data_IF_701815071798
#
_entry.id   IF_701815071798
#
_cell.length_a   1.000
_cell.length_b   1.000
_cell.length_c   1.000
_cell.angle_alpha   90.00
_cell.angle_beta   90.00
_cell.angle_gamma   90.00
#
_symmetry.space_group_name_H-M   'P 1'
#
loop_
_entity.id
_entity.type
_entity.pdbx_description
1 polymer ?
#
# COMPACT_ATOMS: atom_id res chain seq x y z
N UNK A 1 21.13 -2.81 4.34
CA UNK A 1 19.70 -2.66 4.42
C UNK A 1 18.75 -3.67 3.98
N UNK A 2 19.23 -5.21 3.42
CA UNK A 2 18.42 -6.45 3.37
C UNK A 2 19.44 -7.52 3.47
N UNK A 3 20.24 -7.81 4.60
CA UNK A 3 20.82 -8.67 4.94
C UNK A 3 20.45 -9.54 5.99
N UNK A 4 19.41 -9.32 6.27
CA UNK A 4 18.53 -10.40 7.65
C UNK A 4 16.91 -10.27 6.50
N UNK A 5 16.35 -11.53 7.45
CA UNK A 5 15.09 -11.48 6.92
C UNK A 5 14.90 -12.35 8.49
N UNK A 6 12.52 -12.12 8.03
CA UNK A 6 12.37 -13.09 8.86
C UNK A 6 11.29 -14.05 7.85
N UNK A 7 11.31 -15.75 8.47
CA UNK A 7 10.81 -16.57 7.30
C UNK A 7 9.58 -16.96 8.20
N UNK A 8 8.58 -17.95 7.50
CA UNK A 8 7.91 -18.16 7.90
C UNK A 8 7.11 -19.77 7.59
N UNK A 9 8.29 -21.19 8.15
CA UNK A 9 7.82 -22.38 7.38
C UNK A 9 6.83 -23.47 8.55
N UNK A 10 5.70 -22.56 9.08
CA UNK A 10 4.83 -23.42 9.58
C UNK A 10 3.56 -22.73 9.88
N UNK A 11 2.44 -23.27 9.01
CA UNK A 11 1.04 -22.37 8.90
C UNK A 11 0.48 -21.59 7.87
N UNK A 12 -0.42 -21.16 7.42
CA UNK A 12 -0.59 -20.34 6.09
C UNK A 12 -0.73 -18.84 5.84
N UNK A 13 -1.08 -18.47 6.96
CA UNK A 13 -1.13 -16.54 7.34
C UNK A 13 -0.42 -16.04 8.02
N UNK A 14 0.62 -15.38 8.04
CA UNK A 14 1.29 -14.11 8.98
C UNK A 14 1.40 -13.23 8.65
N UNK A 15 0.88 -12.35 9.78
CA UNK A 15 0.40 -10.99 9.74
C UNK A 15 0.96 -10.00 10.85
N UNK A 16 1.39 -8.97 9.97
CA UNK A 16 2.73 -7.92 11.13
C UNK A 16 1.09 -6.98 11.59
N UNK A 17 1.26 -6.32 12.67
CA UNK A 17 0.01 -5.82 12.53
C UNK A 17 0.70 -4.25 12.67
N UNK A 18 0.37 -3.00 11.77
CA UNK A 18 1.03 -1.91 12.08
C UNK A 18 -0.47 -0.98 12.65
N UNK A 19 0.34 -0.46 14.12
CA UNK A 19 -0.58 0.64 14.86
C UNK A 19 -0.51 2.10 14.13
N UNK A 20 -1.31 2.63 13.60
CA UNK A 20 -2.06 3.72 12.84
C UNK A 20 -2.83 4.20 12.72
N UNK A 21 -3.08 5.84 12.88
CA UNK A 21 -4.41 6.51 12.69
C UNK A 21 -5.43 6.66 12.40
N UNK A 22 -6.17 6.13 11.68
CA UNK A 22 -6.98 5.73 11.51
C UNK A 22 -7.88 6.84 10.59
N UNK A 23 -7.88 7.07 9.06
CA UNK A 23 -8.41 8.16 8.41
C UNK A 23 -7.26 8.98 7.65
N UNK A 24 -6.20 8.36 8.41
CA UNK A 24 -4.45 9.16 7.84
C UNK A 24 -4.23 7.87 6.74
N UNK A 25 -3.28 9.00 5.79
CA UNK A 25 -2.58 7.93 4.70
C UNK A 25 -1.60 8.13 5.27
N UNK A 26 -1.07 6.86 4.77
CA UNK A 26 0.32 6.22 4.69
C UNK A 26 1.05 5.64 3.70
N UNK A 27 2.23 5.79 3.43
CA UNK A 27 3.08 4.99 2.52
C UNK A 27 3.96 3.38 3.32
N UNK A 28 3.11 2.45 2.89
CA UNK A 28 3.67 1.55 3.11
C UNK A 28 4.65 0.39 1.96
N UNK A 29 5.88 -0.14 2.94
CA UNK A 29 6.46 -0.60 1.94
C UNK A 29 7.43 -1.57 2.56
N UNK A 30 7.27 -2.84 1.42
CA UNK A 30 7.49 -4.34 1.57
C UNK A 30 8.92 -4.61 1.09
N UNK A 31 9.79 -4.91 1.92
CA UNK A 31 11.34 -5.26 0.79
C UNK A 31 11.46 -6.34 0.97
N UNK A 32 11.88 -7.49 0.09
CA UNK A 32 12.11 -8.89 -0.24
C UNK A 32 13.28 -9.02 -1.08
N UNK A 33 14.46 -10.05 -0.01
CA UNK A 33 15.94 -10.57 -0.88
C UNK A 33 15.96 -11.80 -0.43
N UNK A 34 15.71 -13.02 -1.14
CA UNK A 34 15.42 -14.44 -0.45
C UNK A 34 16.89 -14.62 -0.13
N UNK A 35 17.89 -14.82 -0.97
CA UNK A 35 19.80 -14.75 -0.66
C UNK A 35 19.84 -16.40 -0.02
N UNK A 36 18.66 -17.04 -0.98
CA UNK A 36 18.37 -18.52 -0.45
C UNK A 36 19.14 -19.22 0.84
N UNK A 37 18.49 -18.18 1.81
CA UNK A 37 18.41 -18.34 3.35
C UNK A 37 18.55 -19.91 3.45
N UNK A 38 17.62 -20.73 2.80
CA UNK A 38 17.20 -21.84 3.61
C UNK A 38 18.05 -23.37 2.57
N UNK A 39 18.65 -22.61 2.06
CA UNK A 39 20.33 -23.55 1.15
C UNK A 39 19.59 -24.55 0.11
N UNK A 40 18.11 -24.39 -0.43
CA UNK A 40 16.85 -24.98 -1.15
C UNK A 40 17.27 -24.75 -3.07
N UNK A 41 17.79 -23.49 -2.97
CA UNK A 41 18.49 -23.04 -4.48
C UNK A 41 16.98 -22.98 -5.23
N UNK A 42 15.83 -22.68 -4.81
CA UNK A 42 14.59 -22.93 -5.23
C UNK A 42 13.58 -21.92 -5.01
N UNK A 43 13.81 -21.11 -5.78
CA UNK A 43 12.54 -19.18 -5.56
C UNK A 43 11.61 -19.92 -4.85
N UNK A 44 11.04 -19.25 -3.91
CA UNK A 44 9.95 -19.39 -3.27
C UNK A 44 8.99 -18.06 -4.62
N UNK A 45 7.33 -19.03 -4.03
CA UNK A 45 6.46 -18.16 -4.59
C UNK A 45 5.19 -17.94 -3.23
N UNK A 46 5.14 -16.61 -3.31
CA UNK A 46 4.05 -16.46 -1.99
C UNK A 46 3.18 -14.83 -2.00
N UNK A 47 1.96 -14.69 -1.36
CA UNK A 47 1.35 -13.75 -1.39
C UNK A 47 1.18 -12.63 -0.62
N UNK A 48 1.79 -11.58 -0.96
CA UNK A 48 1.60 -10.40 -0.25
C UNK A 48 -0.04 -9.95 0.05
N UNK A 49 -0.70 -9.27 1.17
CA UNK A 49 -1.81 -9.04 1.57
C UNK A 49 -1.34 -7.75 2.14
N UNK A 50 -2.54 -6.96 2.57
CA UNK A 50 -3.07 -5.67 3.06
C UNK A 50 -3.96 -5.54 3.07
N UNK A 51 -4.44 -5.79 4.96
CA UNK A 51 -5.79 -6.28 5.83
C UNK A 51 -6.36 -7.41 5.06
N UNK A 52 -7.34 -7.40 4.23
CA UNK A 52 -7.64 -8.74 4.06
C UNK A 52 -7.75 -8.94 2.09
N UNK A 53 -6.80 -7.83 1.41
CA UNK A 53 -6.90 -7.51 0.36
C UNK A 53 -5.81 -8.43 -0.59
N UNK A 54 -5.82 -8.96 -1.17
CA UNK A 54 -4.53 -9.45 -2.07
C UNK A 54 -4.21 -7.88 -2.49
N UNK A 55 -2.44 -7.92 -2.40
CA UNK A 55 -1.39 -6.78 -2.81
C UNK A 55 -0.95 -7.48 -3.90
N UNK A 56 0.06 -8.25 -3.43
CA UNK A 56 0.92 -8.77 -4.83
C UNK A 56 1.10 -10.16 -4.45
N UNK A 57 1.22 -11.18 -5.89
CA UNK A 57 1.86 -12.19 -5.25
C UNK A 57 3.32 -11.99 -5.88
N UNK A 58 4.44 -12.68 -4.76
CA UNK A 58 5.96 -12.38 -4.84
C UNK A 58 6.26 -13.69 -5.72
N UNK A 59 6.70 -13.53 -6.67
CA UNK A 59 7.91 -13.99 -7.45
C UNK A 59 9.17 -13.85 -7.85
N UNK A 60 10.26 -14.33 -7.61
CA UNK A 60 11.71 -13.96 -7.71
C UNK A 60 12.46 -14.30 -8.61
N UNK A 61 12.85 -13.46 -9.85
CA UNK A 61 13.84 -13.87 -10.71
C UNK A 61 15.01 -15.23 -10.51
N UNK A 62 15.79 -14.39 -9.26
CA UNK A 62 16.83 -15.14 -8.59
C UNK A 62 16.90 -14.98 -6.86
N UNK A 63 18.13 -15.82 -6.55
CA UNK A 63 18.12 -15.69 -4.86
C UNK A 63 18.48 -14.51 -4.82
N UNK A 64 19.62 -13.32 -5.47
CA UNK A 64 20.10 -11.90 -5.29
C UNK A 64 18.85 -11.11 -5.20
N UNK A 65 17.76 -11.33 -6.22
CA UNK A 65 16.75 -10.42 -6.57
C UNK A 65 16.41 -9.65 -5.27
N UNK A 66 16.09 -8.78 -5.63
CA UNK A 66 15.44 -7.51 -4.37
C UNK A 66 14.01 -7.09 -4.97
N UNK A 67 13.13 -7.29 -5.08
CA UNK A 67 11.24 -7.05 -4.33
C UNK A 67 11.18 -6.42 -3.83
N UNK A 68 10.79 -5.05 -4.61
CA UNK A 68 10.03 -4.25 -3.39
C UNK A 68 8.70 -3.65 -3.92
N UNK A 69 7.59 -4.07 -2.42
CA UNK A 69 6.25 -3.33 -2.96
C UNK A 69 6.01 -2.19 -2.30
N UNK A 70 5.57 -1.24 -2.92
CA UNK A 70 4.82 0.19 -2.04
C UNK A 70 3.16 0.54 -2.84
N UNK A 71 2.82 0.94 -1.70
CA UNK A 71 1.51 0.78 -1.73
C UNK A 71 0.97 2.38 -0.73
N UNK A 72 0.43 3.12 -1.75
CA UNK A 72 0.18 4.26 -0.12
C UNK A 72 -1.61 3.97 -0.45
N UNK A 73 -1.76 4.17 0.95
CA UNK A 73 -3.16 3.71 1.12
C UNK A 73 -3.70 4.54 2.58
N UNK A 74 -5.54 4.83 3.06
CA UNK A 74 -5.94 5.84 4.01
C UNK A 74 -6.42 4.64 4.51
N UNK A 75 -5.56 4.80 5.90
CA UNK A 75 -6.14 3.32 6.86
C UNK A 75 -7.60 3.28 7.30
N UNK A 76 -8.38 2.71 7.27
CA UNK A 76 -9.27 2.41 7.83
C UNK A 76 -9.78 2.19 9.07
N UNK A 77 -8.81 1.82 10.34
CA UNK A 77 -8.60 1.53 10.97
C UNK A 77 -7.72 1.82 11.62
N UNK A 78 -7.39 1.81 13.10
CA UNK A 78 -6.31 2.20 14.01
C UNK A 78 -5.16 1.23 14.10
N UNK A 79 -5.13 0.06 13.28
CA UNK A 79 -4.49 -0.93 12.93
C UNK A 79 -4.34 -1.26 11.51
N UNK A 80 -3.94 -1.48 11.42
CA UNK A 80 -3.29 -2.61 9.18
C UNK A 80 -2.32 -3.62 9.68
N UNK A 81 -2.84 -4.65 9.25
CA UNK A 81 -2.15 -6.01 9.09
C UNK A 81 -1.57 -6.09 7.47
N UNK A 82 -0.73 -6.48 7.71
CA UNK A 82 0.72 -7.08 5.99
C UNK A 82 0.49 -8.42 6.42
N UNK A 83 0.34 -9.02 5.89
CA UNK A 83 0.11 -10.30 6.05
C UNK A 83 1.25 -11.13 5.02
N UNK A 84 2.27 -11.97 4.89
CA UNK A 84 2.39 -12.82 3.89
C UNK A 84 1.77 -14.29 3.80
N UNK A 85 1.39 -15.23 3.16
CA UNK A 85 0.46 -15.96 2.98
C UNK A 85 1.15 -17.17 1.70
N UNK A 86 1.68 -18.56 2.79
CA UNK A 86 1.84 -19.47 1.89
C UNK A 86 0.79 -20.03 0.87
N UNK A 87 1.57 -20.15 -0.25
CA UNK A 87 0.89 -20.75 -1.45
C UNK A 87 1.12 -22.14 -1.82
N UNK A 88 1.79 -22.94 -1.12
CA UNK A 88 2.71 -24.11 -1.05
C UNK A 88 3.95 -24.48 -1.96
N UNK A 89 4.19 -23.27 -2.49
CA UNK A 89 5.51 -23.27 -3.40
C UNK A 89 6.54 -22.46 -2.67
N UNK A 90 7.11 -22.68 -1.39
CA UNK A 90 8.32 -22.30 -1.09
C UNK A 90 7.95 -21.51 0.58
N UNK A 91 8.86 -20.72 1.37
CA UNK A 91 8.48 -20.89 2.73
C UNK A 91 8.35 -19.08 2.14
N UNK A 92 7.31 -18.48 2.72
CA UNK A 92 7.20 -16.81 2.89
C UNK A 92 8.43 -16.39 3.80
N UNK A 93 8.47 -15.24 3.17
CA UNK A 93 9.81 -14.21 4.00
C UNK A 93 8.89 -12.91 3.84
N UNK A 94 9.59 -11.90 4.76
CA UNK A 94 9.79 -10.64 4.88
C UNK A 94 11.81 -9.90 5.03
N UNK A 95 12.01 -9.03 4.55
CA UNK A 95 13.22 -8.79 4.74
C UNK A 95 13.16 -6.89 5.32
N UNK A 96 12.37 -6.13 5.05
CA UNK A 96 12.02 -5.01 6.09
C UNK A 96 9.95 -4.79 5.20
N UNK A 97 9.81 -4.61 6.73
CA UNK A 97 8.47 -3.47 6.44
C UNK A 97 8.37 -2.25 6.81
N UNK A 98 8.06 -1.15 5.93
CA UNK A 98 7.95 0.46 6.62
C UNK A 98 6.97 1.12 6.14
N UNK A 99 6.55 1.94 7.11
CA UNK A 99 5.84 2.70 6.93
C UNK A 99 5.91 4.06 7.43
N UNK A 100 5.30 5.22 6.33
CA UNK A 100 5.83 6.36 6.54
C UNK A 100 3.86 7.56 6.44
N UNK A 101 3.93 8.10 7.66
CA UNK A 101 2.72 9.48 7.42
C UNK A 101 2.82 9.67 6.28
N UNK A 102 1.84 10.20 5.20
CA UNK A 102 1.73 11.11 3.97
C UNK A 102 0.72 11.99 4.71
N UNK A 103 0.99 13.40 3.71
CA UNK A 103 -0.17 15.12 3.81
C UNK A 103 -1.22 13.72 3.29
N UNK A 104 -2.71 14.55 3.94
CA UNK A 104 -3.24 14.03 3.36
C UNK A 104 -4.20 15.22 1.97
N UNK A 105 -3.07 16.33 1.93
CA UNK A 105 -3.27 16.78 0.32
C UNK A 105 -2.83 16.38 -0.67
N UNK A 106 -1.94 15.07 -0.89
CA UNK A 106 -1.20 14.79 -1.68
C UNK A 106 -1.89 13.36 -2.13
N UNK A 107 -1.51 12.68 -3.00
CA UNK A 107 -2.10 11.01 -3.28
C UNK A 107 -3.96 11.09 -3.39
N UNK A 108 -4.03 11.59 -3.93
CA UNK A 108 -6.00 11.77 -3.96
C UNK A 108 -6.34 10.48 -5.23
N UNK A 109 -7.32 9.79 -4.48
CA UNK A 109 -8.22 8.67 -5.79
C UNK A 109 -9.63 8.92 -5.63
N UNK A 110 -10.00 8.65 -6.63
CA UNK A 110 -11.41 8.76 -6.96
C UNK A 110 -12.54 7.98 -5.56
N UNK A 111 -12.02 6.82 -4.95
CA UNK A 111 -12.80 6.31 -4.20
C UNK A 111 -11.54 5.94 -2.82
N UNK A 112 -12.71 5.66 -1.68
CA UNK A 112 -11.91 5.00 -0.55
C UNK A 112 -11.72 3.75 -0.41
N UNK A 113 -12.16 3.00 -1.73
CA UNK A 113 -11.51 1.66 -1.64
C UNK A 113 -10.17 1.71 -2.60
N UNK A 114 -10.11 2.77 -3.34
CA UNK A 114 -8.42 3.05 -4.23
C UNK A 114 -7.55 3.02 -3.50
N UNK A 115 -6.52 2.50 -3.68
CA UNK A 115 -4.66 2.99 -2.77
C UNK A 115 -4.21 3.06 -4.40
N UNK A 116 -3.01 3.39 -3.79
CA UNK A 116 -1.92 4.07 -4.91
C UNK A 116 -1.03 2.87 -5.21
N UNK A 117 -1.21 1.93 -6.08
CA UNK A 117 0.50 1.16 -6.11
C UNK A 117 1.69 1.76 -6.76
N UNK A 118 2.80 1.47 -6.49
CA UNK A 118 4.05 2.23 -6.52
C UNK A 118 4.21 1.60 -7.93
N UNK A 119 4.57 2.43 -9.22
CA UNK A 119 4.93 2.38 -10.56
C UNK A 119 6.18 2.98 -10.59
N UNK A 120 6.46 4.31 -11.03
CA UNK A 120 7.82 4.87 -11.01
C UNK A 120 7.55 6.31 -10.23
N UNK A 121 8.95 6.48 -9.25
CA UNK A 121 9.02 7.70 -8.86
C UNK A 121 10.43 8.32 -9.80
N UNK A 122 10.76 9.61 -10.83
CA UNK A 122 11.66 9.26 -11.41
C UNK A 122 12.48 11.03 -10.98
N UNK A 123 13.45 10.89 -10.76
CA UNK A 123 14.56 12.17 -10.64
C UNK A 123 14.71 12.48 -11.91
N UNK A 124 14.62 13.31 -12.87
CA UNK A 124 14.73 13.70 -14.55
C UNK A 124 15.73 14.41 -14.57
N UNK A 125 16.82 14.19 -15.31
CA UNK A 125 18.72 14.84 -15.16
C UNK A 125 19.42 14.88 -13.89
N UNK A 126 18.58 14.19 -13.19
CA UNK A 126 19.48 13.54 -11.24
C UNK A 126 20.94 13.85 -12.53
N UNK A 127 22.24 14.20 -11.13
CA UNK A 127 23.31 14.25 -11.24
C UNK A 127 23.72 13.36 -10.55
N UNK A 128 22.99 12.58 -9.93
CA UNK A 128 23.58 11.44 -8.87
C UNK A 128 23.45 9.88 -9.73
N UNK A 129 24.37 9.05 -9.63
CA UNK A 129 24.17 7.70 -9.85
C UNK A 129 23.43 6.46 -9.31
N UNK A 130 22.89 7.12 -8.42
CA UNK A 130 22.16 6.26 -7.06
C UNK A 130 20.78 6.92 -6.26
N UNK A 131 19.59 6.10 -6.30
CA UNK A 131 18.86 6.25 -5.93
C UNK A 131 19.12 7.08 -4.36
N UNK A 132 18.11 7.75 -3.88
CA UNK A 132 17.82 9.02 -3.30
C UNK A 132 16.18 8.41 -2.61
N UNK A 133 16.70 8.65 -0.42
CA UNK A 133 15.13 8.63 -0.08
C UNK A 133 15.48 9.42 1.31
N UNK A 134 14.80 9.25 2.59
CA UNK A 134 15.39 9.86 4.01
C UNK A 134 16.80 9.98 4.07
N UNK A 135 17.82 11.07 4.27
CA UNK A 135 16.89 12.39 5.09
C UNK A 135 16.36 13.53 3.71
N UNK A 136 17.01 13.08 2.33
CA UNK A 136 16.48 14.03 1.09
C UNK A 136 15.20 14.03 0.79
N UNK A 137 14.17 13.13 1.03
CA UNK A 137 12.75 13.20 1.37
C UNK A 137 12.41 12.76 2.61
N UNK A 138 11.62 13.58 3.25
CA UNK A 138 11.03 13.72 4.70
C UNK A 138 9.91 12.83 4.86
N UNK A 139 9.29 12.04 3.45
CA UNK A 139 8.36 11.18 3.77
C UNK A 139 9.21 9.42 2.91
N UNK A 140 10.60 9.68 2.97
CA UNK A 140 11.15 8.06 2.86
C UNK A 140 11.24 7.43 1.50
N UNK A 141 10.42 8.73 0.43
CA UNK A 141 10.11 7.76 -0.82
C UNK A 141 11.71 8.05 -1.60
N UNK A 142 11.54 6.49 -2.03
CA UNK A 142 12.79 6.58 -3.11
C UNK A 142 12.68 6.87 -4.40
N UNK A 143 13.17 7.83 -4.86
CA UNK A 143 13.78 8.46 -6.37
C UNK A 143 14.44 7.77 -7.08
N UNK A 144 14.08 7.86 -8.28
CA UNK A 144 15.51 6.85 -8.93
C UNK A 144 15.55 8.03 -10.59
N UNK A 145 16.99 8.33 -10.01
CA UNK A 145 17.50 8.96 -11.44
C UNK A 145 17.58 8.59 -12.56
N UNK A 146 17.26 9.45 -13.36
CA UNK A 146 16.54 9.64 -15.01
C UNK A 146 17.35 9.80 -15.95
N UNK A 147 17.23 9.43 -16.77
CA UNK A 147 18.54 10.32 -17.88
C UNK A 147 18.64 9.69 -19.25
N UNK A 148 18.27 9.77 -20.02
CA UNK A 148 18.45 9.90 -21.50
C UNK A 148 19.05 10.71 -22.45
N UNK A 149 19.34 9.59 -23.30
CA UNK A 149 20.72 10.21 -24.73
C UNK A 149 19.95 11.67 -25.35
N UNK A 150 18.83 11.64 -25.84
CA UNK A 150 17.90 12.72 -26.01
C UNK A 150 17.82 13.91 -25.50
N UNK A 151 18.27 14.04 -24.30
CA UNK A 151 17.74 15.29 -23.41
C UNK A 151 19.28 15.58 -22.64
N UNK A 152 19.12 17.11 -22.44
CA UNK A 152 20.43 17.91 -21.77
C UNK A 152 19.62 17.96 -20.42
N UNK A 153 20.60 17.76 -19.49
CA UNK A 153 20.58 18.11 -18.05
C UNK A 153 20.69 19.35 -17.73
N UNK A 154 19.92 19.91 -17.34
CA UNK A 154 19.95 21.32 -16.62
C UNK A 154 20.08 21.55 -15.02
N UNK A 155 20.80 22.12 -14.17
CA UNK A 155 21.14 22.37 -12.90
C UNK A 155 20.64 23.59 -12.44
N UNK A 156 20.41 24.16 -11.01
CA UNK A 156 20.80 25.56 -10.53
C UNK A 156 21.40 24.98 -9.11
N UNK A 157 22.54 25.70 -8.42
CA UNK A 157 22.76 26.10 -7.21
C UNK A 157 21.44 26.86 -6.09
N UNK A 158 20.42 27.77 -6.65
CA UNK A 158 20.02 28.82 -6.46
C UNK A 158 18.83 27.68 -5.19
N UNK A 159 17.84 28.39 -3.89
CA UNK A 159 17.07 28.07 -3.30
C UNK A 159 15.82 27.93 -4.18
N UNK A 160 15.60 26.91 -4.34
CA UNK A 160 13.83 26.58 -4.77
C UNK A 160 12.68 27.00 -3.64
N UNK A 161 12.03 28.16 -4.21
CA UNK A 161 11.05 28.25 -2.82
C UNK A 161 10.07 27.09 -3.45
N UNK A 162 10.04 26.00 -2.37
CA UNK A 162 9.17 25.09 -1.72
C UNK A 162 7.82 25.71 -1.15
N UNK A 163 6.66 25.60 -1.38
CA UNK A 163 5.36 25.79 -1.06
C UNK A 163 4.56 25.23 -0.13
N UNK A 164 4.28 23.39 -0.25
CA UNK A 164 3.47 22.88 -0.39
C UNK A 164 4.17 21.30 0.36
N UNK A 165 3.73 21.09 1.51
CA UNK A 165 4.00 19.46 2.26
C UNK A 165 3.85 18.30 0.80
N UNK A 166 3.10 19.20 -0.08
CA UNK A 166 2.69 18.03 -1.62
C UNK A 166 4.27 17.85 -2.34
N UNK A 167 5.80 19.14 -2.23
CA UNK A 167 6.55 19.42 -3.09
C UNK A 167 7.23 18.05 -2.85
N UNK A 168 7.83 17.38 -4.25
CA UNK A 168 8.95 16.55 -4.04
C UNK A 168 10.04 16.96 -3.53
N UNK A 169 11.12 16.17 -3.15
CA UNK A 169 12.05 16.55 -2.58
C UNK A 169 13.21 17.61 -3.25
N UNK A 170 13.53 18.48 -2.58
CA UNK A 170 14.47 19.64 -3.25
C UNK A 170 15.40 19.05 -4.32
N UNK A 171 16.56 17.84 -4.03
CA UNK A 171 17.04 16.94 -4.61
C UNK A 171 16.39 16.80 -6.33
N UNK A 172 15.07 16.78 -6.19
CA UNK A 172 14.74 16.29 -7.17
C UNK A 172 14.05 17.25 -8.33
N UNK A 173 14.14 18.26 -7.76
CA UNK A 173 13.61 19.84 -7.97
C UNK A 173 15.05 20.17 -8.73
N UNK A 174 16.04 20.51 -7.96
CA UNK A 174 17.42 21.11 -8.56
C UNK A 174 18.06 20.49 -9.42
N UNK A 175 17.64 19.99 -10.48
CA UNK A 175 18.12 19.23 -11.89
C UNK A 175 16.68 19.24 -12.57
N UNK A 176 16.98 19.43 -14.14
CA UNK A 176 15.83 18.92 -14.83
C UNK A 176 16.28 18.57 -16.32
N UNK A 177 15.57 18.33 -17.32
CA UNK A 177 15.89 17.94 -18.73
C UNK A 177 15.44 18.56 -19.40
N UNK A 178 15.80 19.28 -20.58
CA UNK A 178 15.51 19.77 -21.65
C UNK A 178 15.75 19.04 -23.04
N UNK A 179 14.91 19.00 -23.86
CA UNK A 179 15.44 18.28 -25.42
C UNK A 179 16.66 18.95 -26.10
N UNK A 180 17.52 18.29 -26.18
CA UNK A 180 18.86 18.46 -27.20
C UNK A 180 18.27 19.44 -27.98
N UNK A 181 19.09 20.14 -28.14
CA UNK A 181 19.58 21.49 -29.42
C UNK A 181 18.57 20.97 -30.52
N UNK A 182 17.73 21.67 -30.82
CA UNK A 182 16.56 21.52 -32.03
C UNK A 182 15.26 20.75 -31.90
N UNK A 183 14.94 20.19 -30.89
CA UNK A 183 13.39 19.43 -30.76
C UNK A 183 13.24 20.64 -29.97
N UNK A 184 12.24 20.87 -30.51
CA UNK A 184 11.23 21.55 -29.52
C UNK A 184 9.96 21.04 -28.51
N UNK A 185 10.11 19.30 -28.70
CA UNK A 185 9.09 18.48 -27.96
C UNK A 185 10.35 17.78 -27.14
N UNK A 186 9.48 17.40 -25.86
CA UNK A 186 9.89 16.46 -24.68
C UNK A 186 8.95 15.41 -24.67
N UNK A 187 8.88 14.26 -25.31
CA UNK A 187 7.77 12.67 -24.81
C UNK A 187 8.13 12.03 -23.51
N UNK A 188 7.41 11.70 -23.09
CA UNK A 188 7.56 10.48 -22.11
C UNK A 188 6.72 9.36 -22.61
N UNK A 189 6.54 8.01 -21.92
CA UNK A 189 5.58 7.33 -22.03
C UNK A 189 5.67 6.57 -20.67
N UNK A 190 4.48 6.36 -20.23
CA UNK A 190 4.27 5.47 -18.86
C UNK A 190 3.19 4.39 -19.50
N UNK A 191 3.57 3.07 -19.64
CA UNK A 191 2.63 1.75 -19.70
C UNK A 191 3.02 0.23 -19.23
N UNK A 192 1.33 -0.14 -18.20
CA UNK A 192 2.03 -1.59 -18.29
C UNK A 192 2.36 -2.87 -19.40
N UNK A 193 2.58 -4.06 -18.75
CA UNK A 193 2.40 -5.00 -19.48
C UNK A 193 0.53 -5.48 -19.27
N UNK A 194 -0.24 -4.96 -18.64
CA UNK A 194 -1.47 -5.00 -18.52
C UNK A 194 -1.96 -3.62 -19.20
N UNK A 195 -2.95 -3.92 -20.34
CA UNK A 195 -2.94 -2.25 -20.71
C UNK A 195 -4.53 -2.23 -20.57
N UNK A 196 -5.03 -2.79 -19.08
CA UNK A 196 -6.33 -2.49 -18.61
C UNK A 196 -5.55 -1.81 -17.14
N UNK A 197 -4.59 -1.42 -17.06
CA UNK A 197 -3.97 -1.15 -15.77
C UNK A 197 -4.21 0.26 -15.89
N UNK A 198 -5.01 0.70 -14.88
CA UNK A 198 -4.92 2.81 -14.72
C UNK A 198 -4.12 3.16 -13.94
N UNK A 199 -3.61 4.32 -14.21
CA UNK A 199 -2.61 5.27 -13.55
C UNK A 199 -3.34 7.00 -13.05
N UNK A 200 -2.47 7.00 -11.63
CA UNK A 200 -2.60 8.24 -11.74
C UNK A 200 -0.71 8.86 -11.74
N UNK A 201 -1.17 10.35 -12.15
CA UNK A 201 0.47 11.01 -12.87
C UNK A 201 0.68 12.07 -11.86
N UNK A 202 1.86 12.80 -11.65
CA UNK A 202 2.48 13.98 -10.81
C UNK A 202 3.54 13.98 -11.69
N UNK A 203 3.78 15.46 -12.58
CA UNK A 203 4.96 15.56 -13.13
C UNK A 203 4.92 17.11 -12.47
N UNK A 204 6.36 16.82 -12.40
CA UNK A 204 7.00 18.31 -11.49
C UNK A 204 7.90 19.25 -12.29
N UNK A 205 7.73 20.18 -12.09
CA UNK A 205 8.34 21.38 -13.51
C UNK A 205 8.60 22.84 -12.21
N UNK A 206 10.29 22.87 -12.47
CA UNK A 206 10.54 24.51 -11.63
C UNK A 206 11.59 24.67 -13.06
N UNK A 207 11.21 26.35 -13.17
CA UNK A 207 12.56 27.05 -14.35
C UNK A 207 13.71 27.33 -13.02
N UNK A 208 14.74 26.77 -14.36
CA UNK A 208 15.97 26.46 -13.31
C UNK A 208 16.74 27.82 -13.76
N UNK A 209 16.70 28.07 -14.92
CA UNK A 209 17.48 29.30 -15.94
C UNK A 209 16.88 30.45 -15.26
N UNK A 210 17.57 31.36 -15.18
CA UNK A 210 17.20 32.98 -15.13
C UNK A 210 17.20 33.56 -16.52
N UNK A 211 15.66 33.66 -17.54
CA UNK A 211 15.43 33.73 -18.70
C UNK A 211 16.21 35.65 -19.19
N UNK A 212 16.82 35.68 -20.02
CA UNK A 212 16.71 37.03 -20.72
C UNK A 212 15.83 37.79 -20.94
N UNK A 213 15.83 39.27 -20.92
CA UNK A 213 14.30 39.91 -21.69
C UNK A 213 14.01 38.81 -22.63
N UNK A 214 14.71 38.59 -23.46
CA UNK A 214 14.51 38.31 -24.91
C UNK A 214 14.16 36.61 -25.10
N UNK A 215 14.20 35.58 -23.78
CA UNK A 215 13.80 34.61 -23.55
C UNK A 215 12.66 33.88 -23.08
N UNK A 216 12.40 33.65 -23.81
CA UNK A 216 10.89 32.79 -22.81
C UNK A 216 10.51 31.10 -23.11
N UNK A 217 10.16 30.56 -21.86
CA UNK A 217 9.94 29.38 -21.79
C UNK A 217 8.12 29.63 -21.68
N UNK A 218 7.84 28.76 -22.94
CA UNK A 218 6.03 28.39 -22.71
C UNK A 218 6.13 27.55 -23.44
N UNK A 219 5.38 26.27 -22.81
CA UNK A 219 4.58 24.93 -23.81
C UNK A 219 3.24 24.61 -23.35
N UNK A 220 2.65 23.34 -24.28
CA UNK A 220 1.65 22.85 -24.03
C UNK A 220 2.29 21.68 -23.63
N UNK A 221 1.11 20.62 -22.58
CA UNK A 221 1.25 19.50 -21.79
C UNK A 221 0.76 18.69 -22.87
N UNK A 222 0.48 18.22 -23.07
CA UNK A 222 -0.97 16.90 -23.45
C UNK A 222 -0.67 15.59 -23.22
N UNK A 223 -1.60 15.26 -22.74
CA UNK A 223 -1.34 13.57 -22.32
C UNK A 223 -2.37 12.40 -23.06
N UNK A 224 -2.29 11.92 -24.01
CA UNK A 224 -3.09 10.56 -24.95
C UNK A 224 -3.40 11.68 -25.79
N UNK A 225 -2.71 12.61 -26.71
CA UNK A 225 -3.08 13.44 -27.56
C UNK A 225 -4.07 14.99 -27.00
N UNK A 226 -4.35 14.59 -26.22
CA UNK A 226 -5.27 15.98 -25.68
C UNK A 226 -4.81 16.65 -24.93
N UNK A 227 -4.85 18.10 -25.10
CA UNK A 227 -4.23 19.63 -24.00
C UNK A 227 -4.53 18.50 -22.54
N UNK A 228 -3.62 18.86 -21.72
CA UNK A 228 -3.70 18.17 -20.07
C UNK A 228 -3.44 19.71 -19.25
N UNK A 229 -2.47 20.39 -19.60
CA UNK A 229 -1.68 21.90 -19.20
C UNK A 229 -1.64 22.18 -20.17
N UNK A 230 -1.73 23.98 -19.92
CA UNK A 230 -1.14 24.82 -20.50
C UNK A 230 -2.13 26.30 -21.37
N UNK A 231 -1.76 26.94 -22.14
CA UNK A 231 -0.30 27.43 -21.90
C UNK A 231 0.76 27.42 -20.79
N UNK A 232 2.02 27.00 -20.17
CA UNK A 232 2.11 27.17 -19.37
C UNK A 232 3.95 27.81 -19.29
N UNK A 233 4.17 28.51 -18.79
CA UNK A 233 5.59 29.46 -18.07
C UNK A 233 5.88 29.44 -16.79
N UNK A 234 6.79 28.40 -16.55
CA UNK A 234 7.50 27.99 -15.31
C UNK A 234 7.88 29.54 -15.05
N UNK A 235 7.74 29.84 -13.20
CA UNK A 235 8.22 31.04 -12.94
C UNK A 235 9.31 30.33 -12.41
N UNK A 236 10.75 31.11 -12.50
CA UNK A 236 12.13 30.75 -11.86
C UNK A 236 12.16 30.88 -11.02
N UNK A 237 12.71 29.26 -10.18
CA UNK A 237 12.93 29.09 -8.91
C UNK A 237 11.38 28.41 -8.41
N UNK A 238 10.70 28.74 -8.57
CA UNK A 238 9.02 28.23 -8.13
C UNK A 238 8.29 26.77 -8.85
N UNK A 239 8.48 26.01 -8.17
CA UNK A 239 8.25 24.39 -8.15
C UNK A 239 6.66 24.35 -8.64
N UNK A 240 6.07 23.54 -9.59
CA UNK A 240 4.40 23.76 -9.89
C UNK A 240 4.39 21.76 -9.99
N UNK A 241 3.69 21.20 -9.19
CA UNK A 241 3.10 19.87 -9.89
C UNK A 241 1.52 19.83 -9.96
N UNK A 242 1.86 19.33 -11.33
CA UNK A 242 0.26 18.87 -12.36
C UNK A 242 -0.10 17.48 -12.18
N UNK A 243 -1.08 17.38 -11.81
CA UNK A 243 -1.52 15.87 -11.38
C UNK A 243 -2.96 15.76 -12.34
N UNK A 244 -2.76 14.39 -12.74
CA UNK A 244 -4.37 13.52 -13.12
C UNK A 244 -5.45 13.68 -12.54
N UNK A 245 -6.18 14.30 -12.60
CA UNK A 245 -7.68 14.61 -11.65
C UNK A 245 -8.56 13.35 -11.76
N UNK A 246 -8.29 11.82 -13.07
CA UNK A 246 -8.64 11.05 -12.73
C UNK A 246 -7.45 9.81 -13.33
N UNK A 247 -8.03 8.44 -13.06
CA UNK A 247 -6.71 7.89 -13.38
C UNK A 247 -7.10 7.46 -14.73
N UNK A 248 -6.25 6.95 -15.63
CA UNK A 248 -6.31 6.64 -17.29
C UNK A 248 -5.34 5.22 -17.46
N UNK A 249 -5.64 4.92 -18.45
CA UNK A 249 -5.07 3.34 -19.22
C UNK A 249 -3.58 4.18 -19.62
N UNK A 250 -2.94 3.89 -19.08
CA UNK A 250 -1.38 4.20 -18.78
C UNK A 250 -1.64 6.22 -19.51
N UNK A 251 -0.06 6.08 -20.10
CA UNK A 251 -0.15 7.95 -20.74
C UNK A 251 1.28 8.07 -21.30
N UNK A 252 0.61 8.98 -22.32
CA UNK A 252 1.74 9.21 -23.18
C UNK A 252 1.57 11.17 -23.51
N UNK A 253 2.99 11.24 -23.23
CA UNK A 253 2.96 12.81 -22.67
C UNK A 253 3.83 13.24 -23.72
N UNK A 254 3.03 13.90 -24.31
CA UNK A 254 4.30 15.01 -24.93
C UNK A 254 4.25 16.76 -24.42
N UNK A 255 5.24 17.20 -24.35
CA UNK A 255 5.72 18.56 -24.02
C UNK A 255 5.70 19.32 -25.15
N UNK A 256 5.52 20.05 -25.46
CA UNK A 256 5.61 21.02 -26.92
C UNK A 256 5.77 22.21 -26.71
N UNK A 257 7.26 23.62 -27.27
CA UNK A 257 6.83 24.68 -27.21
C UNK A 257 6.14 25.45 -27.66
N UNK A 258 5.61 26.22 -27.31
CA UNK A 258 4.21 27.36 -28.28
C UNK A 258 5.19 28.26 -28.81
N UNK A 259 5.10 28.62 -30.31
CA UNK A 259 5.14 29.97 -30.98
C UNK A 259 5.85 31.05 -30.28
N UNK A 260 5.25 31.40 -29.45
CA UNK A 260 5.92 32.72 -28.13
C UNK A 260 7.56 31.82 -27.70
N UNK A 261 7.80 30.95 -27.66
CA UNK A 261 9.09 30.26 -26.71
C UNK A 261 10.06 29.74 -27.76
N UNK A 262 10.87 30.58 -26.78
CA UNK A 262 12.36 30.23 -27.69
C UNK A 262 12.64 29.48 -26.91
N UNK A 263 12.64 28.93 -25.78
CA UNK A 263 13.61 27.72 -24.93
C UNK A 263 12.69 26.55 -25.30
N UNK A 264 13.28 25.20 -24.98
CA UNK A 264 12.44 24.60 -24.92
C UNK A 264 11.60 23.67 -23.74
N UNK A 265 10.78 22.82 -24.02
CA UNK A 265 9.73 22.37 -22.56
C UNK A 265 11.09 21.60 -21.48
N UNK A 266 10.69 21.66 -20.39
CA UNK A 266 11.83 21.43 -19.02
C UNK A 266 10.63 20.72 -18.35
N UNK A 267 11.37 19.65 -17.76
CA UNK A 267 11.19 18.87 -16.91
C UNK A 267 11.73 18.36 -15.62
N UNK A 268 11.71 18.04 -14.13
CA UNK A 268 12.52 17.75 -12.96
C UNK A 268 12.41 16.70 -12.48
N UNK A 269 10.91 16.68 -12.57
CA UNK A 269 10.48 14.64 -11.61
C UNK A 269 8.92 14.52 -11.99
N UNK A 270 8.87 13.46 -11.68
CA UNK A 270 7.66 12.62 -12.37
C UNK A 270 7.12 11.40 -11.60
N UNK A 271 6.32 11.64 -11.21
CA UNK A 271 5.55 9.73 -10.57
C UNK A 271 4.38 9.68 -11.31
N UNK A 272 4.33 8.10 -11.15
CA UNK A 272 3.22 7.51 -11.76
C UNK A 272 3.09 6.57 -10.63
N UNK A 273 1.79 5.89 -10.34
CA UNK A 273 1.27 4.96 -9.32
C UNK A 273 0.03 4.19 -10.34
N UNK A 274 -0.34 3.10 -9.92
CA UNK A 274 -1.38 2.15 -10.47
C UNK A 274 -2.28 2.39 -9.58
N UNK A 275 -3.59 2.49 -9.82
CA UNK A 275 -4.42 1.96 -9.29
C UNK A 275 -5.11 0.85 -8.63
N UNK A 276 -5.42 0.52 -7.68
CA UNK A 276 -5.36 -0.86 -6.69
C UNK A 276 -6.61 -0.98 -5.83
N UNK A 277 -7.80 -1.78 -6.48
CA UNK A 277 -8.80 -1.43 -5.44
C UNK A 277 -8.65 -2.40 -4.57
N UNK A 278 -9.63 -2.31 -3.70
CA UNK A 278 -8.85 -2.96 -2.34
C UNK A 278 -10.35 -3.55 -1.72
N UNK A 279 -11.05 -3.89 -2.34
CA UNK A 279 -12.97 -3.96 -2.18
C UNK A 279 -13.17 -5.06 -1.31
N UNK A 280 -12.05 -6.14 -0.39
CA UNK A 280 -12.65 -7.34 0.28
C UNK A 280 -12.69 -5.33 1.80
N UNK A 281 -13.77 -5.78 2.80
CA UNK A 281 -13.80 -5.44 4.29
C UNK A 281 -13.06 -5.76 4.98
N UNK A 282 -13.29 -5.35 5.88
CA UNK A 282 -12.37 -5.74 7.49
C UNK A 282 -13.60 -6.40 7.85
N UNK A 283 -13.19 -7.31 9.22
CA UNK A 283 -13.92 -7.58 9.83
C UNK A 283 -14.18 -6.02 11.02
N UNK A 284 -15.35 -5.79 11.67
CA UNK A 284 -15.97 -4.87 12.33
C UNK A 284 -14.90 -4.57 13.39
N UNK A 285 -14.26 -3.07 13.55
CA UNK A 285 -12.63 -3.20 14.41
C UNK A 285 -13.56 -3.36 15.78
N UNK A 286 -14.71 -3.32 16.30
CA UNK A 286 -14.38 -3.69 17.78
C UNK A 286 -15.11 -5.06 17.82
N UNK A 287 -14.82 -6.62 16.96
CA UNK A 287 -14.90 -7.75 16.92
C UNK A 287 -13.78 -7.81 17.04
N UNK A 288 -13.07 -7.12 16.07
CA UNK A 288 -11.58 -7.86 16.08
C UNK A 288 -10.59 -7.64 16.86
N UNK A 289 -10.96 -6.52 17.50
CA UNK A 289 -10.14 -6.31 19.05
C UNK A 289 -11.11 -6.91 20.22
N UNK A 290 -12.59 -7.67 20.29
CA UNK A 290 -12.54 -8.66 20.99
C UNK A 290 -11.78 -9.70 20.82
N UNK A 291 -12.10 -10.12 19.82
CA UNK A 291 -10.64 -11.53 19.16
C UNK A 291 -9.46 -11.98 19.50
N UNK A 292 -8.71 -10.53 18.98
CA UNK A 292 -7.48 -10.33 19.62
C UNK A 292 -7.25 -10.00 21.07
N UNK A 293 -8.60 -9.50 21.79
CA UNK A 293 -8.45 -9.86 23.26
C UNK A 293 -8.32 -11.33 24.05
N UNK A 294 -9.41 -12.38 23.13
CA UNK A 294 -9.83 -13.47 23.58
C UNK A 294 -8.50 -14.14 23.38
N UNK A 295 -7.56 -14.09 22.20
CA UNK A 295 -6.29 -15.13 21.71
C UNK A 295 -5.42 -14.64 22.64
N UNK A 296 -5.33 -13.07 23.00
CA UNK A 296 -3.99 -12.75 24.10
C UNK A 296 -4.73 -13.83 25.84
N UNK A 297 -5.75 -13.24 26.05
CA UNK A 297 -6.04 -13.39 27.06
C UNK A 297 -6.21 -15.68 27.78
N UNK A 298 -6.23 -15.86 26.52
CA UNK A 298 -5.82 -17.43 26.94
C UNK A 298 -4.50 -17.85 25.93
N UNK A 299 -3.75 -17.44 25.12
CA UNK A 299 -2.63 -17.65 24.44
C UNK A 299 -2.58 -18.48 23.65
N UNK A 300 -3.85 -18.38 23.03
CA UNK A 300 -4.56 -19.57 22.07
C UNK A 300 -3.23 -19.62 20.52
N UNK A 301 -2.76 -20.30 20.03
CA UNK A 301 -2.17 -20.75 18.76
C UNK A 301 -3.23 -21.71 17.57
N UNK A 302 -3.40 -21.11 17.21
CA UNK A 302 -4.46 -21.59 16.29
C UNK A 302 -4.07 -21.14 14.88
N UNK A 303 -4.93 -20.86 13.26
CA UNK A 303 -4.33 -19.86 12.36
C UNK A 303 -4.83 -18.31 12.86
N UNK A 304 -4.56 -17.80 14.27
CA UNK A 304 -5.40 -16.67 14.50
C UNK A 304 -4.74 -15.57 13.99
N UNK A 305 -4.30 -14.83 13.29
CA UNK A 305 -3.69 -14.55 12.37
C UNK A 305 -4.43 -13.21 11.47
N UNK A 306 -3.68 -11.87 11.64
CA UNK A 306 -4.57 -10.90 10.85
C UNK A 306 -6.03 -10.76 10.93
N UNK A 307 -6.56 -10.31 9.89
CA UNK A 307 -8.18 -10.36 10.29
C UNK A 307 -8.87 -11.53 10.28
N UNK A 308 -10.18 -11.67 11.45
CA UNK A 308 -10.91 -12.92 11.97
C UNK A 308 -11.37 -13.11 10.77
N UNK A 309 -12.06 -12.59 9.91
CA UNK A 309 -12.79 -13.39 8.92
C UNK A 309 -12.32 -12.95 7.62
N UNK A 310 -11.62 -12.12 7.52
CA UNK A 310 -11.10 -11.17 5.70
C UNK A 310 -10.04 -11.79 5.45
N UNK A 311 -9.66 -12.43 4.31
CA UNK A 311 -10.46 -12.65 3.20
C UNK A 311 -11.07 -13.94 4.04
N UNK A 312 -12.54 -14.57 3.43
CA UNK A 312 -13.26 -15.74 3.33
C UNK A 312 -12.20 -17.41 3.41
N UNK A 313 -10.78 -17.12 2.67
CA UNK A 313 -10.18 -17.69 2.78
C UNK A 313 -9.72 -18.01 3.82
N UNK A 314 -8.80 -17.46 4.44
CA UNK A 314 -8.41 -17.65 5.52
C UNK A 314 -8.67 -16.87 7.01
N UNK A 315 -10.04 -17.18 7.23
CA UNK A 315 -10.91 -17.17 8.26
C UNK A 315 -10.49 -17.80 9.58
N UNK A 316 -10.48 -17.21 10.53
CA UNK A 316 -10.09 -17.72 11.82
C UNK A 316 -10.56 -19.23 11.68
N UNK A 317 -9.73 -20.08 12.26
CA UNK A 317 -10.23 -21.70 12.29
C UNK A 317 -11.63 -21.66 13.62
N UNK A 318 -12.37 -22.33 13.77
CA UNK A 318 -13.80 -22.27 15.00
C UNK A 318 -14.22 -20.98 14.50
N UNK A 319 -14.04 -20.32 13.15
CA UNK A 319 -14.96 -18.80 13.45
C UNK A 319 -15.90 -19.37 11.98
N UNK A 320 -17.52 -18.66 12.45
CA UNK A 320 -18.10 -18.68 11.22
C UNK A 320 -18.67 -17.12 11.23
N UNK A 321 -18.34 -16.21 10.08
CA UNK A 321 -19.03 -14.73 9.67
C UNK A 321 -19.95 -14.69 8.52
N UNK A 322 -20.88 -13.68 8.84
CA UNK A 322 -21.47 -13.30 7.81
C UNK A 322 -20.89 -12.78 7.15
N UNK A 323 -20.78 -12.74 5.36
CA UNK A 323 -20.82 -11.60 4.31
C UNK A 323 -21.46 -11.26 3.45
N UNK A 324 -22.26 -10.10 3.73
CA UNK A 324 -22.78 -9.75 3.11
C UNK A 324 -21.99 -8.17 1.89
N UNK A 325 -22.48 -8.36 0.57
CA UNK A 325 -21.39 -7.71 -0.44
C UNK A 325 -21.10 -6.33 -0.44
N UNK A 326 -21.88 -5.38 1.10
CA UNK A 326 -21.77 -3.76 1.38
C UNK A 326 -21.30 -3.78 2.59
N UNK A 327 -21.66 -4.65 3.24
CA UNK A 327 -21.28 -4.69 4.95
C UNK A 327 -20.00 -5.40 5.17
N UNK A 328 -19.15 -4.71 6.51
CA UNK A 328 -18.25 -5.32 7.05
C UNK A 328 -18.42 -6.64 7.36
N UNK A 329 -17.36 -7.65 7.43
CA UNK A 329 -17.64 -9.17 8.21
C UNK A 329 -18.09 -9.04 9.94
N UNK A 330 -18.96 -9.99 10.11
CA UNK A 330 -19.37 -9.92 11.02
C UNK A 330 -19.43 -11.38 11.82
N UNK A 331 -18.77 -11.87 13.24
CA UNK A 331 -18.63 -12.79 14.03
C UNK A 331 -20.22 -13.49 14.55
N UNK A 332 -20.69 -14.63 14.02
CA UNK A 332 -21.96 -15.04 14.13
C UNK A 332 -21.79 -16.37 14.86
N UNK A 333 -20.36 -17.49 14.68
CA UNK A 333 -19.86 -18.46 15.02
C UNK A 333 -18.63 -18.03 15.56
N UNK A 334 -18.31 -18.54 17.24
CA UNK A 334 -17.28 -18.84 17.63
C UNK A 334 -17.05 -20.12 18.34
N UNK A 335 -15.95 -20.89 18.13
CA UNK A 335 -16.13 -22.63 18.54
C UNK A 335 -14.77 -22.26 19.36
N UNK A 336 -14.70 -22.47 21.02
CA UNK A 336 -13.64 -22.33 21.55
C UNK A 336 -13.31 -23.70 22.15
N UNK A 337 -14.43 -24.76 21.85
CA UNK A 337 -14.24 -26.25 22.62
C UNK A 337 -13.02 -26.74 22.30
N UNK A 338 -12.51 -27.97 23.47
CA UNK A 338 -11.65 -28.34 23.32
C UNK A 338 -9.80 -27.81 23.16
N UNK A 339 -10.19 -26.50 23.50
CA UNK A 339 -8.82 -25.29 23.04
C UNK A 339 -7.86 -24.97 24.23
N UNK A 340 -8.39 -26.06 25.13
CA UNK A 340 -7.31 -26.07 26.39
C UNK A 340 -7.59 -24.92 26.97
N UNK A 341 -8.80 -23.63 27.88
CA UNK A 341 -8.71 -22.73 27.85
C UNK A 341 -8.58 -22.78 29.78
N UNK A 342 -8.27 -21.97 30.26
CA UNK A 342 -8.38 -22.10 31.66
C UNK A 342 -8.71 -20.84 31.99
N UNK A 343 -9.16 -20.79 33.60
CA UNK A 343 -9.54 -19.12 34.05
C UNK A 343 -11.06 -18.78 33.90
N UNK A 344 -11.49 -17.96 34.16
CA UNK A 344 -12.96 -17.40 33.64
C UNK A 344 -12.82 -17.04 32.10
N UNK A 345 -14.54 -17.57 31.83
CA UNK A 345 -14.92 -17.22 30.68
C UNK A 345 -14.61 -15.56 30.03
N UNK A 346 -13.78 -15.44 28.77
CA UNK A 346 -13.30 -13.89 28.48
C UNK A 346 -14.76 -13.31 28.23
N UNK A 347 -15.05 -11.83 29.23
CA UNK A 347 -15.89 -10.86 28.78
C UNK A 347 -16.20 -10.36 27.56
N UNK A 348 -14.99 -10.05 26.86
CA UNK A 348 -14.59 -9.97 25.43
C UNK A 348 -15.43 -10.70 24.42
N UNK A 349 -16.41 -11.39 24.70
CA UNK A 349 -17.40 -12.13 24.01
C UNK A 349 -18.60 -11.57 24.03
N UNK A 350 -18.38 -10.86 25.10
CA UNK A 350 -19.88 -9.83 24.84
C UNK A 350 -19.72 -8.97 24.08
N UNK A 351 -18.44 -8.63 23.11
CA UNK A 351 -18.38 -7.35 22.35
C UNK A 351 -18.71 -8.12 20.85
N UNK A 352 -18.61 -9.53 20.63
CA UNK A 352 -19.33 -10.31 19.51
C UNK A 352 -20.54 -10.31 19.60
N UNK A 353 -21.25 -8.70 19.04
CA UNK A 353 -22.92 -8.17 19.07
C UNK A 353 -23.94 -9.28 18.28
N UNK A 354 -23.35 -9.81 17.31
CA UNK A 354 -23.96 -10.59 16.22
C UNK A 354 -23.94 -12.52 16.39
N UNK A 355 -23.08 -12.35 17.70
CA UNK A 355 -22.92 -13.93 17.86
C UNK A 355 -24.12 -14.68 18.08
N UNK A 356 -24.27 -15.87 17.18
CA UNK A 356 -25.57 -16.29 17.23
C UNK A 356 -25.51 -18.07 18.23
N UNK A 357 -23.99 -18.71 18.19
CA UNK A 357 -23.60 -19.53 18.31
C UNK A 357 -22.20 -19.38 19.10
N UNK A 358 -22.19 -19.88 20.14
CA UNK A 358 -20.75 -20.00 21.07
C UNK A 358 -20.10 -21.65 20.92
N UNK A 359 -19.58 -22.53 20.18
CA UNK A 359 -19.16 -23.15 20.97
C UNK A 359 -19.82 -24.72 19.81
N UNK A 360 -20.54 -24.42 18.14
CA UNK A 360 -21.37 -24.94 17.80
C UNK A 360 -20.51 -25.70 17.05
N UNK A 361 -20.49 -27.28 16.91
CA UNK A 361 -19.69 -28.27 16.06
C UNK A 361 -20.74 -28.29 15.38
N UNK A 362 -20.61 -27.56 14.04
CA UNK A 362 -21.59 -27.95 12.82
C UNK A 362 -20.90 -28.84 11.69
N UNK A 363 -20.60 -29.96 12.02
CA UNK A 363 -20.39 -30.95 10.80
C UNK A 363 -21.63 -31.79 11.38
N UNK A 364 -22.87 -32.12 10.44
CA UNK A 364 -23.71 -32.28 10.22
C UNK A 364 -24.98 -33.15 10.53
N UNK A 365 -25.97 -33.37 11.09
CA UNK A 365 -26.20 -34.27 11.83
C UNK A 365 -25.90 -35.20 13.07
N UNK A 366 -25.97 -34.11 14.12
CA UNK A 366 -26.39 -34.14 15.67
C UNK A 366 -26.35 -32.41 16.03
N UNK A 367 -27.80 -31.94 17.08
CA UNK A 367 -27.39 -31.03 17.97
C UNK A 367 -27.15 -31.34 18.62
N UNK A 368 -25.96 -31.05 19.36
CA UNK A 368 -25.96 -31.03 20.05
C UNK A 368 -24.97 -29.73 21.06
N UNK A 369 -25.75 -28.87 21.48
CA UNK A 369 -25.55 -27.54 22.08
C UNK A 369 -24.90 -28.00 23.37
N UNK A 370 -23.40 -28.39 23.49
CA UNK A 370 -22.93 -28.78 24.76
C UNK A 370 -21.36 -27.56 24.64
N UNK A 371 -21.47 -26.47 24.64
CA UNK A 371 -20.59 -25.71 25.98
C UNK A 371 -19.08 -25.66 25.62
N UNK A 372 -18.52 -24.81 26.29
CA UNK A 372 -16.94 -24.47 26.36
C UNK A 372 -16.66 -26.35 27.15
N UNK A 373 -16.84 -26.83 26.67
CA UNK A 373 -16.89 -28.22 27.40
C UNK A 373 -14.89 -28.82 26.92
N UNK A 374 -14.43 -29.71 27.88
CA UNK A 374 -13.07 -30.02 27.04
C UNK A 374 -12.29 -28.74 27.70
N UNK A 375 -12.38 -28.08 28.57
CA UNK A 375 -11.80 -26.84 28.96
C UNK A 375 -11.46 -26.78 30.70
N UNK A 376 -10.82 -25.91 30.88
CA UNK A 376 -10.38 -25.71 32.36
C UNK A 376 -10.86 -24.34 33.10
N UNK A 377 -12.38 -24.37 32.78
CA UNK A 377 -12.79 -22.99 32.67
C UNK A 377 -13.39 -22.96 34.34
N UNK A 378 -12.99 -21.96 34.93
CA UNK A 378 -13.36 -21.40 36.62
C UNK A 378 -14.51 -20.44 36.35
N UNK A 379 -15.12 -20.22 37.65
CA UNK A 379 -16.32 -18.56 37.73
C UNK A 379 -17.37 -19.14 37.20
N UNK A 380 -18.39 -18.56 37.64
CA UNK A 380 -19.85 -18.44 37.20
C UNK A 380 -20.23 -17.85 36.01
N UNK A 381 -21.20 -18.53 35.33
CA UNK A 381 -21.56 -18.08 34.12
C UNK A 381 -21.86 -16.65 34.02
N UNK A 382 -20.98 -15.70 33.08
CA UNK A 382 -21.34 -14.27 32.85
C UNK A 382 -22.48 -13.50 32.67
N UNK A 383 -23.11 -12.83 33.26
CA UNK A 383 -24.63 -12.48 32.95
C UNK A 383 -24.51 -11.70 31.16
N UNK A 384 -23.35 -11.56 30.85
CA UNK A 384 -23.00 -10.47 29.67
C UNK A 384 -24.02 -11.41 28.59
N UNK A 385 -23.73 -12.78 28.63
CA UNK A 385 -24.45 -14.12 27.60
C UNK A 385 -25.76 -13.78 27.35
N UNK A 386 -26.46 -13.56 28.37
CA UNK A 386 -27.76 -12.95 28.50
C UNK A 386 -28.14 -11.55 27.40
N UNK A 387 -27.57 -11.04 27.29
CA UNK A 387 -27.53 -9.61 26.78
C UNK A 387 -26.96 -9.84 24.96
N UNK A 388 -26.63 -10.84 24.96
CA UNK A 388 -26.50 -10.84 23.11
C UNK A 388 -27.60 -11.74 22.84
N UNK A 389 -28.31 -10.78 21.74
CA UNK A 389 -29.90 -10.85 21.50
C UNK A 389 -30.11 -12.34 20.60
N UNK A 390 -28.66 -12.52 19.62
CA UNK A 390 -28.56 -13.52 18.91
C UNK A 390 -28.66 -15.05 18.98
N UNK A 391 -27.86 -14.85 20.40
CA UNK A 391 -27.20 -16.01 20.66
C UNK A 391 -28.04 -16.98 21.35
N UNK A 392 -28.28 -18.29 20.56
CA UNK A 392 -28.63 -19.00 21.07
C UNK A 392 -27.69 -20.10 21.51
N UNK A 393 -28.84 -20.85 22.90
CA UNK A 393 -27.73 -21.48 23.95
C UNK A 393 -28.45 -22.96 23.93
#
# INVERSE_FOLDING_TARGET
FLENLRSFPQGVRHCYQLNLTKGEKYLIRASFMYGNYDENDENPEFDLYLGPNLWASMVFENSTSVVVKEIIHVVKARYLHVCVVNTGKGIPFISALESRLLSNLTYKTDSETQALEFFLRIDIGSSLNSSFRFPEDIYDRIWQPYRRNDLTTINSSSSLTSNSPSDPPLVAMMTASIPMSGSQTLNFTVRDSDPDVEFYFSMHIAELEELQANQTREFNIYLNDNLWYGPFSPTYLRGITIRSLLSLKGGQFSMESTRSSTLPPIINAFEAYKVKELVESQTVEREVNAMMNIKSMYGLKKNWEGDPCAPRTYSWEGLDCSYEDSDPPRITSLNLSSSGLSGEISPYIGNLTQLQYLNNNVTGFDIDVRDLSNNNLTGGVPEFLTRLQFLTL
#
